data_IF_615527257037
#
_entry.id   IF_615527257037
#
_cell.length_a   1.000
_cell.length_b   1.000
_cell.length_c   1.000
_cell.angle_alpha   90.00
_cell.angle_beta   90.00
_cell.angle_gamma   90.00
#
_symmetry.space_group_name_H-M   'P 1'
#
loop_
_entity.id
_entity.type
_entity.pdbx_description
1 polymer ?
#
# COMPACT_ATOMS: atom_id res chain seq x y z
N UNK A 1 -31.87 -35.30 -16.54
CA UNK A 1 -30.93 -36.22 -15.40
C UNK A 1 -30.88 -35.72 -14.34
N UNK A 2 -30.82 -36.74 -13.05
CA UNK A 2 -30.77 -35.90 -11.83
C UNK A 2 -29.44 -35.55 -11.16
N UNK A 3 -28.89 -36.10 -11.75
CA UNK A 3 -27.26 -35.37 -11.57
C UNK A 3 -26.73 -34.12 -11.75
N UNK A 4 -26.98 -33.53 -12.74
CA UNK A 4 -26.73 -32.31 -13.40
C UNK A 4 -27.38 -30.85 -12.75
N UNK A 5 -28.21 -31.90 -12.00
CA UNK A 5 -29.48 -30.74 -11.26
C UNK A 5 -28.44 -30.75 -9.76
N UNK A 6 -27.98 -31.57 -8.98
CA UNK A 6 -27.11 -31.75 -7.85
C UNK A 6 -26.19 -31.00 -8.26
N UNK A 7 -25.46 -30.95 -9.25
CA UNK A 7 -24.06 -30.55 -9.74
C UNK A 7 -23.91 -28.98 -9.44
N UNK A 8 -24.92 -28.74 -10.31
CA UNK A 8 -25.80 -26.97 -10.84
C UNK A 8 -25.98 -26.35 -9.35
N UNK A 9 -26.30 -26.89 -8.01
CA UNK A 9 -26.86 -26.51 -6.94
C UNK A 9 -25.41 -26.66 -6.03
N UNK A 10 -24.52 -27.81 -6.36
CA UNK A 10 -23.13 -27.35 -5.54
C UNK A 10 -22.36 -26.01 -5.68
N UNK A 11 -22.33 -26.25 -7.04
CA UNK A 11 -21.85 -24.73 -8.09
C UNK A 11 -22.02 -23.68 -7.17
N UNK A 12 -23.61 -23.26 -7.19
CA UNK A 12 -24.01 -22.14 -6.71
C UNK A 12 -23.72 -21.92 -4.89
N UNK A 13 -24.07 -22.94 -4.38
CA UNK A 13 -23.71 -23.44 -3.15
C UNK A 13 -21.99 -22.35 -2.61
N UNK A 14 -21.07 -23.50 -3.58
CA UNK A 14 -19.79 -22.72 -3.81
C UNK A 14 -19.48 -21.71 -4.16
N UNK A 15 -20.15 -20.65 -5.09
CA UNK A 15 -20.20 -18.93 -5.23
C UNK A 15 -20.29 -18.34 -4.30
N UNK A 16 -21.66 -18.33 -3.91
CA UNK A 16 -22.32 -18.11 -2.35
C UNK A 16 -21.33 -18.45 -1.09
N UNK A 17 -20.82 -19.04 -0.78
CA UNK A 17 -19.86 -19.40 -0.01
C UNK A 17 -18.83 -18.57 0.24
N UNK A 18 -17.83 -18.60 -1.60
CA UNK A 18 -16.62 -17.63 -1.84
C UNK A 18 -17.14 -15.96 -1.84
N UNK A 19 -18.37 -15.28 -2.09
CA UNK A 19 -18.56 -14.12 -1.94
C UNK A 19 -19.24 -13.80 -0.19
N UNK A 20 -19.49 -14.75 0.72
CA UNK A 20 -19.38 -14.08 1.87
C UNK A 20 -18.41 -14.31 2.56
N UNK A 21 -17.56 -15.51 2.44
CA UNK A 21 -16.19 -14.63 2.71
C UNK A 21 -14.85 -14.26 2.16
N UNK A 22 -15.08 -13.58 0.77
CA UNK A 22 -14.93 -12.28 0.68
C UNK A 22 -15.19 -11.09 1.44
N UNK A 23 -16.67 -10.78 1.70
CA UNK A 23 -17.26 -9.67 2.29
C UNK A 23 -16.44 -10.04 4.19
N UNK A 24 -16.79 -10.76 4.58
CA UNK A 24 -16.10 -10.87 5.60
C UNK A 24 -14.70 -10.11 5.87
N UNK A 25 -13.44 -11.29 4.87
CA UNK A 25 -12.56 -10.65 4.30
C UNK A 25 -12.17 -9.13 4.78
N UNK A 26 -13.40 -8.45 3.76
CA UNK A 26 -12.80 -6.96 3.57
C UNK A 26 -13.27 -6.56 4.82
N UNK A 27 -14.29 -7.05 5.81
CA UNK A 27 -14.80 -6.56 7.02
C UNK A 27 -13.68 -6.81 8.18
N UNK A 28 -12.69 -7.63 8.23
CA UNK A 28 -11.81 -8.00 9.33
C UNK A 28 -10.91 -7.11 8.65
N UNK A 29 -10.47 -6.62 7.72
CA UNK A 29 -9.81 -5.89 7.34
C UNK A 29 -10.58 -4.20 8.04
N UNK A 30 -11.43 -3.79 7.50
CA UNK A 30 -12.08 -2.49 7.86
C UNK A 30 -11.88 -2.24 9.44
N UNK A 31 -11.99 -3.61 10.09
CA UNK A 31 -12.01 -3.73 11.81
C UNK A 31 -10.28 -3.73 12.09
N UNK A 32 -9.22 -4.23 11.35
CA UNK A 32 -7.82 -4.14 11.63
C UNK A 32 -8.29 -5.58 12.28
N UNK A 33 -8.57 -6.58 12.43
CA UNK A 33 -8.69 -7.45 12.92
C UNK A 33 -7.63 -8.60 12.15
N UNK A 34 -6.91 -9.39 13.06
CA UNK A 34 -6.18 -10.55 12.05
C UNK A 34 -6.97 -11.24 11.39
N UNK A 35 -6.76 -11.77 10.10
CA UNK A 35 -6.96 -12.93 9.52
C UNK A 35 -6.47 -14.08 9.61
N UNK A 36 -7.74 -14.65 10.09
CA UNK A 36 -7.38 -15.58 10.44
C UNK A 36 -8.39 -17.32 9.77
N UNK A 37 -8.07 -18.14 9.28
CA UNK A 37 -9.04 -19.62 8.85
C UNK A 37 -10.17 -19.39 10.02
N UNK A 38 -9.69 -19.62 11.24
CA UNK A 38 -10.40 -19.85 12.57
C UNK A 38 -11.48 -18.57 12.44
N UNK A 39 -11.11 -17.23 12.49
CA UNK A 39 -12.23 -16.15 12.33
C UNK A 39 -13.25 -16.19 11.09
N UNK A 40 -12.38 -16.52 10.25
CA UNK A 40 -13.04 -16.65 8.65
C UNK A 40 -14.12 -17.44 8.71
N UNK A 41 -14.12 -18.62 9.27
CA UNK A 41 -14.72 -19.87 9.50
C UNK A 41 -15.93 -19.75 10.27
N UNK A 42 -15.84 -19.03 11.77
CA UNK A 42 -16.77 -18.55 12.46
C UNK A 42 -17.79 -16.87 11.40
N UNK A 43 -17.26 -16.75 11.13
CA UNK A 43 -17.94 -15.49 10.30
C UNK A 43 -18.55 -15.29 9.21
N UNK A 44 -17.95 -16.64 8.35
CA UNK A 44 -18.71 -16.81 6.81
C UNK A 44 -19.27 -18.14 7.22
N UNK A 45 -19.47 -18.65 8.78
CA UNK A 45 -20.51 -19.90 8.80
C UNK A 45 -20.52 -21.16 8.13
N UNK A 46 -19.26 -21.43 7.72
CA UNK A 46 -18.54 -22.61 6.86
C UNK A 46 -17.34 -23.14 7.86
N UNK A 47 -17.35 -24.36 7.31
CA UNK A 47 -16.32 -25.48 8.18
C UNK A 47 -15.04 -24.63 7.32
N UNK A 48 -13.93 -24.92 8.93
CA UNK A 48 -12.13 -24.67 8.76
C UNK A 48 -12.07 -25.70 7.43
N UNK A 49 -12.60 -26.83 7.21
CA UNK A 49 -12.08 -28.09 6.36
C UNK A 49 -12.53 -27.23 4.81
N UNK A 50 -13.61 -26.42 4.84
CA UNK A 50 -13.89 -25.96 3.65
C UNK A 50 -12.82 -25.36 2.72
N UNK A 51 -12.04 -24.17 3.81
CA UNK A 51 -10.80 -23.28 3.17
C UNK A 51 -9.63 -24.59 3.06
N UNK A 52 -9.57 -25.37 3.29
CA UNK A 52 -8.50 -26.60 2.69
C UNK A 52 -8.62 -27.36 1.92
N UNK A 53 -10.56 -27.32 1.10
CA UNK A 53 -10.86 -28.39 0.36
C UNK A 53 -11.08 -27.83 -1.45
N UNK A 54 -11.40 -26.27 -0.48
CA UNK A 54 -11.35 -24.82 -2.05
C UNK A 54 -10.22 -24.06 -2.16
N UNK A 55 -9.53 -24.41 -3.33
CA UNK A 55 -7.97 -23.44 -3.52
C UNK A 55 -8.58 -21.83 -3.70
N UNK A 56 -9.56 -21.75 -4.35
CA UNK A 56 -10.13 -20.41 -4.07
C UNK A 56 -9.89 -19.82 -2.98
N UNK A 57 -11.26 -20.48 -1.89
CA UNK A 57 -11.19 -20.20 -0.99
C UNK A 57 -9.53 -19.69 0.52
N UNK A 58 -8.75 -20.65 -0.04
CA UNK A 58 -7.19 -20.61 0.22
C UNK A 58 -6.76 -19.78 0.13
N UNK A 59 -6.63 -19.17 -1.78
CA UNK A 59 -5.95 -18.60 -2.05
C UNK A 59 -6.77 -16.94 -1.38
N UNK A 60 -8.36 -16.87 -1.68
CA UNK A 60 -8.05 -15.27 -0.59
C UNK A 60 -7.98 -14.99 0.76
N UNK A 61 -7.91 -16.11 1.14
CA UNK A 61 -7.32 -16.11 2.83
C UNK A 61 -5.16 -15.47 2.16
N UNK A 62 -4.65 -15.81 1.77
CA UNK A 62 -3.51 -16.08 1.66
C UNK A 62 -3.25 -14.59 1.41
N UNK A 63 -4.16 -14.03 -0.10
CA UNK A 63 -3.95 -12.93 -0.61
C UNK A 63 -4.47 -11.73 0.64
N UNK A 64 -5.39 -12.15 1.47
CA UNK A 64 -5.63 -11.40 2.20
C UNK A 64 -4.93 -11.03 3.58
N UNK A 65 -4.06 -12.35 3.72
CA UNK A 65 -3.22 -12.25 4.84
C UNK A 65 -1.72 -11.34 4.33
N UNK A 66 -1.44 -11.39 3.29
CA UNK A 66 -0.60 -10.56 2.59
C UNK A 66 -0.96 -9.37 2.30
N UNK A 67 -1.96 -8.54 2.04
CA UNK A 67 -2.45 -7.29 2.00
C UNK A 67 -2.24 -7.07 3.53
N UNK A 68 -2.75 -7.76 4.46
CA UNK A 68 -2.62 -7.24 6.06
C UNK A 68 -0.98 -6.93 6.49
N UNK A 69 -0.24 -8.23 6.13
CA UNK A 69 1.20 -8.13 6.38
C UNK A 69 2.20 -7.32 5.97
N UNK A 70 1.55 -6.51 4.71
CA UNK A 70 2.25 -5.33 3.95
C UNK A 70 1.45 -3.94 4.55
N UNK A 71 -0.52 -3.81 5.35
CA UNK A 71 0.12 -3.20 6.32
C UNK A 71 -0.07 -3.05 7.96
N UNK A 72 0.63 -4.73 8.49
CA UNK A 72 0.70 -4.00 9.72
C UNK A 72 2.24 -5.12 9.78
N UNK A 73 3.08 -4.90 9.03
CA UNK A 73 4.51 -5.51 9.47
C UNK A 73 4.87 -4.02 10.36
N UNK A 74 5.51 -4.23 11.42
CA UNK A 74 5.44 -3.26 12.38
C UNK A 74 7.07 -2.38 11.95
N UNK A 75 8.14 -3.51 11.23
CA UNK A 75 8.85 -3.13 10.83
C UNK A 75 9.43 -2.62 9.71
N UNK A 76 8.41 -2.50 8.61
CA UNK A 76 8.24 -2.06 7.66
C UNK A 76 7.39 -0.77 7.74
N UNK A 77 6.48 -0.58 8.87
CA UNK A 77 6.02 0.69 9.25
C UNK A 77 7.21 1.75 9.59
N UNK A 78 7.98 1.59 10.64
CA UNK A 78 9.06 2.33 10.84
C UNK A 78 9.85 2.39 9.88
N UNK A 79 10.35 1.85 9.32
CA UNK A 79 10.86 1.83 7.55
C UNK A 79 10.35 3.00 6.90
N UNK A 80 9.20 3.31 6.77
CA UNK A 80 8.30 3.74 5.73
C UNK A 80 8.38 5.14 6.32
N UNK A 81 8.29 5.39 7.27
CA UNK A 81 8.19 6.37 8.67
C UNK A 81 9.54 7.04 8.46
N UNK A 82 10.36 6.38 8.39
CA UNK A 82 11.75 6.66 8.60
C UNK A 82 12.50 7.73 7.47
N UNK A 83 12.17 6.91 6.25
CA UNK A 83 12.32 7.13 4.96
C UNK A 83 11.80 8.24 4.60
N UNK A 84 10.13 8.72 4.89
CA UNK A 84 8.90 9.91 4.25
C UNK A 84 9.63 11.36 5.08
N UNK A 85 9.90 10.72 6.62
CA UNK A 85 11.09 11.85 7.10
C UNK A 85 12.19 12.33 6.48
N UNK A 86 13.14 11.52 6.32
CA UNK A 86 14.52 11.64 4.94
C UNK A 86 13.93 12.62 4.11
N UNK A 87 13.07 11.65 2.96
CA UNK A 87 12.19 12.42 1.84
C UNK A 87 11.63 13.99 2.15
N UNK A 88 10.97 14.14 3.49
CA UNK A 88 10.73 16.01 3.71
C UNK A 88 11.76 16.42 3.69
N UNK A 89 12.66 15.57 4.68
CA UNK A 89 14.17 16.79 4.79
C UNK A 89 14.66 17.18 3.68
N UNK A 90 14.53 16.08 2.98
CA UNK A 90 15.95 16.25 1.66
C UNK A 90 15.33 17.30 0.78
N UNK A 91 13.66 16.92 0.94
CA UNK A 91 12.83 18.53 -0.04
C UNK A 91 13.35 19.57 0.29
N UNK A 92 13.22 19.83 1.64
CA UNK A 92 13.44 20.83 2.37
C UNK A 92 14.62 21.52 1.93
N UNK A 93 15.71 20.84 1.98
CA UNK A 93 17.37 21.04 1.80
C UNK A 93 17.09 21.53 0.27
N UNK A 94 16.43 20.66 -0.60
CA UNK A 94 17.08 20.80 -2.02
C UNK A 94 16.18 22.30 -2.28
N UNK A 95 14.97 22.91 -1.69
CA UNK A 95 14.12 24.44 -2.03
C UNK A 95 15.22 25.41 -1.65
N UNK A 96 16.09 24.73 -0.43
CA UNK A 96 16.95 25.80 0.10
C UNK A 96 18.26 26.38 -0.69
N UNK A 97 18.84 25.02 -1.11
CA UNK A 97 20.20 24.91 -2.19
C UNK A 97 19.50 25.75 -3.30
N UNK A 98 18.39 25.56 -3.94
CA UNK A 98 17.66 25.77 -5.31
C UNK A 98 17.57 27.15 -5.01
N UNK A 99 17.12 28.13 -4.09
CA UNK A 99 17.28 29.35 -3.62
C UNK A 99 18.36 30.36 -3.00
N UNK A 100 19.66 29.25 -2.55
CA UNK A 100 20.84 29.72 -2.71
C UNK A 100 21.15 30.10 -3.69
N UNK A 101 21.28 29.17 -4.91
CA UNK A 101 22.13 28.95 -5.94
C UNK A 101 21.64 30.09 -7.22
N UNK A 102 19.64 30.66 -6.97
CA UNK A 102 19.93 31.84 -7.50
C UNK A 102 20.33 33.13 -7.03
N UNK A 103 20.13 33.33 -5.88
CA UNK A 103 20.71 34.46 -5.24
C UNK A 103 22.24 34.15 -5.33
N UNK A 104 23.27 33.62 -5.31
CA UNK A 104 24.94 33.52 -5.95
C UNK A 104 24.57 33.75 -7.33
N UNK A 105 23.70 33.36 -8.45
CA UNK A 105 23.51 33.71 -9.60
C UNK A 105 23.79 35.00 -9.48
N UNK A 106 22.46 35.93 -9.03
CA UNK A 106 22.12 37.26 -8.91
C UNK A 106 23.23 38.15 -8.51
N UNK A 107 24.56 37.45 -7.82
CA UNK A 107 25.79 38.24 -6.80
C UNK A 107 26.65 38.20 -8.45
N UNK A 108 27.20 36.90 -9.00
CA UNK A 108 27.83 36.55 -10.09
C UNK A 108 27.43 38.03 -11.29
N UNK A 109 26.50 38.08 -11.24
CA UNK A 109 26.03 38.77 -12.70
C UNK A 109 26.37 40.62 -12.11
N UNK A 110 25.72 41.23 -11.01
CA UNK A 110 26.31 42.05 -10.68
C UNK A 110 27.29 42.93 -10.30
N UNK A 111 28.27 41.44 -9.68
CA UNK A 111 29.83 41.38 -10.00
C UNK A 111 30.39 41.83 -11.27
N UNK A 112 30.13 41.08 -12.32
CA UNK A 112 30.78 41.08 -13.52
C UNK A 112 30.15 42.64 -14.44
N UNK A 113 29.07 42.78 -13.76
CA UNK A 113 28.76 43.94 -14.79
C UNK A 113 29.44 45.74 -14.01
N UNK A 114 29.82 45.25 -12.76
CA UNK A 114 30.54 46.56 -12.03
C UNK A 114 31.72 46.43 -11.82
N UNK A 115 32.70 45.03 -12.53
CA UNK A 115 33.97 44.79 -13.03
C UNK A 115 33.88 45.28 -14.58
N UNK A 116 33.11 45.13 -15.26
CA UNK A 116 32.84 45.75 -16.79
C UNK A 116 32.99 47.16 -16.81
N UNK A 117 31.98 48.00 -16.00
CA UNK A 117 31.96 49.57 -15.61
C UNK A 117 33.81 49.92 -15.05
N UNK A 118 34.18 49.58 -14.78
CA UNK A 118 35.35 49.49 -13.87
C UNK A 118 36.61 49.52 -15.02
N UNK A 119 36.32 48.66 -15.38
CA UNK A 119 37.24 48.27 -17.19
C UNK A 119 37.08 49.48 -17.70
N UNK A 120 35.82 50.10 -18.12
CA UNK A 120 35.86 51.06 -19.06
C UNK A 120 36.00 52.45 -18.76
N UNK A 121 36.40 52.69 -17.54
CA UNK A 121 36.29 54.16 -16.52
C UNK A 121 37.75 53.55 -16.62
N UNK A 122 38.97 52.71 -16.90
CA UNK A 122 40.15 52.98 -16.78
C UNK A 122 40.71 53.04 -18.14
#
# INVERSE_FOLDING_TARGET
MKYDKIVGLKKQQEKENLEIIQREIDAMLRRKERISITALAKYAGVDRSYFYRNLQAKQMVEDAQLKQGECYNPKKAIFDRATEEVNKQLKRQMILYKRRIKELELQIELLEEENQRLKENR
#
